data_IF_080724073656
#
_entry.id   IF_080724073656
#
_cell.length_a   1.000
_cell.length_b   1.000
_cell.length_c   1.000
_cell.angle_alpha   90.00
_cell.angle_beta   90.00
_cell.angle_gamma   90.00
#
_symmetry.space_group_name_H-M   'P 1'
#
loop_
_entity.id
_entity.type
_entity.pdbx_description
1 polymer ?
#
# COMPACT_ATOMS: atom_id res chain seq x y z
N UNK A 1 17.80 -23.46 -12.38
CA UNK A 1 16.31 -23.52 -13.37
C UNK A 1 15.69 -23.63 -12.39
N UNK A 2 13.83 -23.29 -12.68
CA UNK A 2 12.56 -23.26 -11.87
C UNK A 2 12.92 -24.62 -11.73
N UNK A 3 12.11 -24.84 -10.28
CA UNK A 3 12.10 -26.24 -9.98
C UNK A 3 10.74 -26.30 -9.74
N UNK A 4 10.02 -25.29 -8.67
CA UNK A 4 8.44 -25.30 -8.75
C UNK A 4 7.97 -24.43 -8.56
N UNK A 5 7.06 -24.14 -8.95
CA UNK A 5 6.32 -22.96 -9.18
C UNK A 5 4.74 -23.20 -7.48
N UNK A 6 4.17 -21.60 -7.14
CA UNK A 6 3.43 -21.85 -6.24
C UNK A 6 3.43 -22.63 -5.02
N UNK A 7 4.98 -22.99 -4.49
CA UNK A 7 4.99 -22.89 -3.10
C UNK A 7 4.51 -22.09 -2.23
N UNK A 8 4.12 -23.07 -0.89
CA UNK A 8 3.34 -22.26 -0.13
C UNK A 8 4.46 -22.26 1.24
N UNK A 9 4.33 -21.24 2.40
CA UNK A 9 4.85 -21.07 3.94
C UNK A 9 3.95 -20.82 4.62
N UNK A 10 3.51 -21.52 5.23
CA UNK A 10 3.07 -20.96 6.37
C UNK A 10 3.35 -20.86 7.59
N UNK A 11 3.28 -19.70 8.02
CA UNK A 11 4.31 -19.03 9.33
C UNK A 11 2.87 -19.03 10.42
N UNK A 12 3.27 -19.44 11.98
CA UNK A 12 2.24 -19.52 12.61
C UNK A 12 3.07 -19.31 14.12
N UNK A 13 3.86 -19.05 13.68
CA UNK A 13 4.75 -17.86 14.85
C UNK A 13 4.36 -17.17 15.35
N UNK A 14 4.17 -16.52 16.78
CA UNK A 14 3.17 -15.71 17.68
C UNK A 14 4.04 -13.75 17.13
N UNK A 15 5.24 -13.73 16.66
CA UNK A 15 5.53 -12.46 15.91
C UNK A 15 6.09 -12.69 14.29
N UNK A 16 5.60 -13.78 13.88
CA UNK A 16 5.39 -13.90 12.68
C UNK A 16 6.45 -14.82 12.21
N UNK A 17 7.76 -14.72 11.20
CA UNK A 17 8.60 -16.29 10.97
C UNK A 17 9.00 -15.81 9.54
N UNK A 18 9.98 -16.76 9.17
CA UNK A 18 10.93 -16.77 7.88
C UNK A 18 10.88 -17.91 7.03
N UNK A 19 11.36 -17.66 6.27
CA UNK A 19 11.43 -18.20 4.45
C UNK A 19 13.15 -17.83 4.19
N UNK A 20 13.79 -19.47 4.32
CA UNK A 20 15.16 -19.08 4.29
C UNK A 20 15.59 -19.73 2.97
N UNK A 21 16.52 -19.41 2.83
CA UNK A 21 17.18 -19.88 1.30
C UNK A 21 18.34 -20.64 1.42
N UNK A 22 17.97 -22.26 1.51
CA UNK A 22 19.44 -22.64 1.85
C UNK A 22 20.44 -23.13 0.76
N UNK A 23 21.30 -23.93 1.22
CA UNK A 23 22.10 -24.32 -0.29
C UNK A 23 21.87 -24.72 -1.33
N UNK A 24 21.97 -24.66 -2.44
CA UNK A 24 21.79 -25.24 -3.59
C UNK A 24 20.05 -24.01 -4.03
N UNK A 25 19.20 -23.64 -3.22
CA UNK A 25 17.88 -23.12 -3.46
C UNK A 25 18.08 -21.43 -3.07
N UNK A 26 17.11 -21.23 -4.27
CA UNK A 26 16.71 -19.44 -4.15
C UNK A 26 14.91 -19.54 -4.75
N UNK A 27 14.29 -18.15 -4.22
CA UNK A 27 12.92 -17.73 -3.94
C UNK A 27 12.27 -17.12 -4.75
N UNK A 28 11.57 -16.80 -5.48
CA UNK A 28 10.79 -15.78 -6.19
C UNK A 28 9.41 -15.41 -4.94
N UNK A 29 9.20 -14.91 -4.19
CA UNK A 29 7.98 -14.38 -3.26
C UNK A 29 7.09 -13.52 -4.18
N UNK A 30 6.13 -14.00 -4.49
CA UNK A 30 4.94 -13.22 -5.20
C UNK A 30 3.66 -12.88 -4.42
N UNK A 31 3.62 -13.13 -3.17
CA UNK A 31 2.41 -12.87 -2.71
C UNK A 31 2.30 -13.37 -1.22
N UNK A 32 2.32 -12.35 0.13
CA UNK A 32 2.16 -12.72 1.33
C UNK A 32 0.66 -12.41 1.41
N UNK A 33 -0.20 -13.46 2.65
CA UNK A 33 -1.35 -13.01 2.52
C UNK A 33 -1.23 -13.66 4.54
N UNK A 34 -2.20 -12.19 5.50
CA UNK A 34 -1.86 -11.98 6.27
C UNK A 34 -3.49 -11.94 7.00
N UNK A 35 -3.53 -12.63 8.08
CA UNK A 35 -4.57 -12.48 8.73
C UNK A 35 -4.13 -11.47 9.78
N UNK A 36 -4.56 -10.32 9.96
CA UNK A 36 -3.73 -9.23 11.18
C UNK A 36 -4.20 -9.84 12.40
N UNK A 37 -3.19 -9.42 13.59
CA UNK A 37 -3.24 -9.51 14.53
C UNK A 37 -4.00 -8.53 15.36
N UNK A 38 -4.58 -8.07 16.78
CA UNK A 38 -4.64 -7.02 17.20
C UNK A 38 -4.03 -6.05 17.28
N UNK A 39 -2.60 -6.29 17.31
CA UNK A 39 -1.35 -5.40 17.32
C UNK A 39 -0.87 -5.22 16.35
N UNK A 40 -1.04 -5.46 15.10
CA UNK A 40 -1.00 -4.95 13.76
C UNK A 40 -1.31 -3.80 13.16
N UNK A 41 -0.67 -2.94 12.61
CA UNK A 41 -0.77 -1.87 12.10
C UNK A 41 -0.59 -1.88 10.62
N UNK A 42 0.96 -2.10 10.94
CA UNK A 42 1.50 -2.93 9.18
C UNK A 42 2.50 -3.16 9.16
N UNK A 43 2.22 -4.62 8.77
CA UNK A 43 3.51 -5.71 8.02
C UNK A 43 4.53 -5.37 7.60
N UNK A 44 5.88 -5.67 8.35
CA UNK A 44 6.98 -5.26 7.71
C UNK A 44 7.91 -6.29 7.73
N UNK A 45 8.50 -6.12 6.09
CA UNK A 45 9.01 -7.64 5.49
C UNK A 45 10.39 -6.98 5.27
N UNK A 46 11.43 -7.97 5.89
CA UNK A 46 12.67 -8.04 5.97
C UNK A 46 13.65 -8.94 4.83
N UNK A 47 14.41 -8.71 4.02
CA UNK A 47 15.11 -10.02 4.15
C UNK A 47 17.14 -9.98 4.57
N UNK A 48 17.40 -10.80 4.98
CA UNK A 48 17.98 -10.16 6.44
C UNK A 48 17.43 -9.05 7.52
N UNK A 49 18.66 -8.27 7.03
CA UNK A 49 18.73 -6.86 8.03
C UNK A 49 17.88 -5.73 6.95
N UNK A 50 17.18 -6.21 5.70
CA UNK A 50 17.01 -4.94 4.97
C UNK A 50 15.57 -4.68 5.07
N UNK A 51 14.88 -3.93 5.37
CA UNK A 51 13.32 -3.55 4.93
C UNK A 51 13.27 -3.20 3.43
N UNK A 52 12.09 -4.21 2.97
CA UNK A 52 12.24 -4.43 1.45
C UNK A 52 10.60 -4.45 1.36
N UNK A 53 9.64 -4.48 2.74
CA UNK A 53 8.19 -4.47 1.86
C UNK A 53 7.89 -3.60 3.16
N UNK A 54 6.80 -3.23 3.49
CA UNK A 54 5.76 -2.34 4.22
C UNK A 54 4.29 -1.86 3.39
N UNK A 55 3.22 -2.81 4.87
CA UNK A 55 1.95 -3.02 3.68
C UNK A 55 1.18 -2.98 4.52
N UNK A 56 -0.07 -1.95 4.52
CA UNK A 56 -1.36 -1.83 5.62
C UNK A 56 -1.76 -2.95 5.72
N UNK A 57 -1.65 -3.48 7.58
CA UNK A 57 -2.79 -4.14 7.65
C UNK A 57 -4.35 -3.99 8.13
N UNK A 58 -3.95 -3.08 9.23
CA UNK A 58 -5.19 -2.61 10.00
C UNK A 58 -5.42 -1.25 9.40
N UNK A 59 -6.57 -0.57 9.99
CA UNK A 59 -6.99 0.69 9.47
C UNK A 59 -8.18 1.19 8.93
N UNK A 60 -8.67 2.23 8.66
CA UNK A 60 -9.72 2.59 7.87
C UNK A 60 -9.59 2.00 6.48
N UNK A 61 -8.73 2.11 5.66
CA UNK A 61 -8.44 1.41 4.28
C UNK A 61 -8.18 0.35 4.19
N UNK A 62 -8.61 -0.75 5.38
CA UNK A 62 -8.49 -2.60 5.53
C UNK A 62 -6.92 -3.08 5.01
N UNK A 63 -6.79 -4.30 4.93
CA UNK A 63 -5.86 -5.18 4.94
C UNK A 63 -5.29 -5.44 3.52
N UNK A 64 -4.09 -4.77 2.99
CA UNK A 64 -3.85 -4.89 1.47
C UNK A 64 -2.87 -6.10 0.90
N UNK A 65 -2.77 -7.48 2.50
CA UNK A 65 -2.18 -8.30 2.41
C UNK A 65 -3.44 -9.73 2.77
N UNK A 66 -4.97 -9.38 2.48
CA UNK A 66 -5.97 -10.15 2.61
C UNK A 66 -5.80 -11.44 1.75
N UNK A 67 -6.43 -12.65 2.24
CA UNK A 67 -6.48 -13.34 1.50
C UNK A 67 -8.14 -14.04 1.96
N UNK A 68 -8.38 -15.21 1.10
CA UNK A 68 -9.74 -15.30 1.15
C UNK A 68 -10.31 -15.95 2.58
N UNK A 69 -11.30 -15.27 3.39
CA UNK A 69 -11.76 -15.45 4.34
C UNK A 69 -13.11 -15.65 4.40
N UNK A 70 -13.66 -15.87 5.86
CA UNK A 70 -15.01 -16.02 6.24
C UNK A 70 -15.94 -14.19 5.85
N UNK A 71 -16.67 -14.42 4.64
CA UNK A 71 -17.05 -13.06 4.15
C UNK A 71 -16.06 -11.88 3.62
N UNK A 72 -15.31 -12.18 2.93
CA UNK A 72 -13.68 -11.64 2.27
C UNK A 72 -13.79 -12.57 1.43
N UNK A 73 -14.00 -11.81 -0.28
CA UNK A 73 -13.81 -12.42 -0.86
C UNK A 73 -12.26 -12.50 -1.66
N UNK A 74 -11.19 -11.61 -0.78
CA UNK A 74 -9.89 -11.64 -0.69
C UNK A 74 -9.52 -11.22 -2.16
N UNK A 75 -8.36 -9.78 -1.41
CA UNK A 75 -7.85 -9.14 -2.13
C UNK A 75 -6.32 -9.08 -1.68
N UNK A 76 -5.46 -9.09 -2.46
CA UNK A 76 -3.98 -9.56 -2.38
C UNK A 76 -3.16 -7.82 -3.27
N UNK A 77 -2.62 -6.60 -2.39
CA UNK A 77 -2.14 -5.97 -3.19
C UNK A 77 -0.78 -6.25 -4.02
N UNK A 78 -0.04 -6.59 -2.81
CA UNK A 78 1.46 -7.42 -3.46
C UNK A 78 1.35 -8.16 -4.90
N UNK A 79 -0.06 -9.60 -4.58
CA UNK A 79 -0.01 -10.47 -5.91
C UNK A 79 -0.36 -9.63 -6.99
N UNK A 80 -1.85 -8.75 -6.70
CA UNK A 80 -1.97 -8.12 -7.77
C UNK A 80 -1.22 -6.94 -8.58
N UNK A 81 -0.27 -6.38 -7.57
CA UNK A 81 1.11 -5.68 -8.39
C UNK A 81 2.10 -6.12 -8.91
N UNK A 82 2.50 -7.63 -8.67
CA UNK A 82 3.43 -8.45 -9.25
C UNK A 82 2.75 -9.02 -10.71
N UNK A 83 1.28 -9.20 -10.68
CA UNK A 83 0.80 -9.76 -11.92
C UNK A 83 0.65 -9.01 -12.72
N UNK A 84 0.62 -7.44 -12.51
CA UNK A 84 0.81 -6.07 -13.28
C UNK A 84 2.33 -5.95 -14.20
N UNK A 85 3.17 -6.85 -13.46
CA UNK A 85 5.32 -6.88 -13.75
C UNK A 85 5.53 -5.53 -13.07
N UNK A 86 4.84 -5.36 -12.28
CA UNK A 86 5.68 -4.27 -11.44
C UNK A 86 6.53 -4.66 -10.50
N UNK A 87 7.45 -4.14 -10.29
CA UNK A 87 8.38 -4.51 -8.99
C UNK A 87 8.03 -4.77 -7.54
N UNK A 88 7.02 -5.54 -7.27
CA UNK A 88 6.59 -5.89 -5.93
C UNK A 88 7.35 -7.22 -5.76
N UNK A 89 7.86 -8.29 -5.94
CA UNK A 89 8.15 -9.76 -6.00
C UNK A 89 9.33 -9.46 -5.28
N UNK A 90 9.53 -10.63 -4.39
CA UNK A 90 10.84 -10.31 -3.50
C UNK A 90 11.39 -11.58 -3.36
N UNK A 91 12.97 -11.30 -4.25
CA UNK A 91 13.96 -12.44 -4.60
C UNK A 91 15.11 -12.50 -3.46
N UNK A 92 14.57 -14.17 -2.96
CA UNK A 92 15.45 -14.01 -1.93
C UNK A 92 16.61 -15.37 -2.80
N UNK A 93 17.61 -14.36 -2.51
CA UNK A 93 19.02 -15.23 -3.05
C UNK A 93 19.38 -16.23 -2.34
N UNK A 94 20.43 -17.56 -2.55
CA UNK A 94 21.03 -18.09 -1.84
C UNK A 94 21.64 -17.80 -0.25
N UNK A 95 21.14 -18.42 0.45
CA UNK A 95 21.50 -18.19 1.74
C UNK A 95 21.44 -16.65 2.54
N UNK A 96 20.26 -16.51 1.84
CA UNK A 96 19.46 -15.21 2.46
C UNK A 96 17.92 -15.69 2.76
N UNK A 97 17.67 -15.07 4.07
CA UNK A 97 16.56 -15.22 4.91
C UNK A 97 15.18 -14.15 4.89
N UNK A 98 14.07 -14.30 4.28
CA UNK A 98 13.19 -13.14 4.64
C UNK A 98 12.48 -13.72 5.44
N UNK A 99 12.05 -12.70 6.59
CA UNK A 99 11.68 -12.52 7.77
C UNK A 99 10.30 -11.38 8.22
N UNK A 100 9.38 -12.04 8.48
CA UNK A 100 7.81 -11.49 8.32
C UNK A 100 7.87 -10.93 10.10
N UNK A 101 7.92 -9.47 9.89
CA UNK A 101 8.14 -8.85 11.30
C UNK A 101 6.38 -8.28 11.63
N UNK A 102 5.63 -8.92 12.69
CA UNK A 102 4.24 -8.34 13.09
C UNK A 102 4.04 -8.21 14.54
N UNK A 103 3.08 -7.81 14.71
CA UNK A 103 2.67 -7.66 16.31
C UNK A 103 2.33 -9.10 17.27
N UNK A 104 2.73 -9.21 18.39
CA UNK A 104 2.69 -10.87 19.07
C UNK A 104 1.35 -11.27 19.34
N UNK A 105 0.95 -11.78 18.28
CA UNK A 105 -0.26 -13.01 18.66
C UNK A 105 -0.51 -13.91 17.59
N UNK A 106 -1.04 -15.07 18.00
CA UNK A 106 -1.01 -16.19 17.34
C UNK A 106 -1.71 -15.66 15.72
N UNK A 107 -1.23 -15.72 14.33
CA UNK A 107 -1.79 -15.07 13.78
C UNK A 107 -1.41 -16.05 12.55
N UNK A 108 -2.09 -16.25 11.12
CA UNK A 108 -1.93 -16.80 10.02
C UNK A 108 -0.81 -15.96 9.29
N UNK A 109 0.06 -16.87 8.81
CA UNK A 109 0.76 -15.73 7.23
C UNK A 109 0.85 -16.74 6.47
N UNK A 110 0.51 -16.36 5.44
CA UNK A 110 0.81 -17.53 4.27
C UNK A 110 1.95 -16.67 3.45
N UNK A 111 2.71 -17.56 2.72
CA UNK A 111 3.85 -16.67 2.06
C UNK A 111 3.83 -17.58 0.66
N UNK A 112 3.52 -16.93 -0.49
CA UNK A 112 3.44 -17.61 -1.72
C UNK A 112 4.88 -17.36 -2.83
N UNK A 113 5.51 -18.12 -3.24
CA UNK A 113 7.24 -18.23 -3.59
C UNK A 113 6.84 -19.68 -5.04
N UNK A 114 7.89 -18.93 -5.51
CA UNK A 114 8.80 -19.81 -6.95
C UNK A 114 9.64 -20.13 -6.04
N UNK A 115 10.29 -21.81 -6.08
CA UNK A 115 11.57 -22.31 -5.86
C UNK A 115 12.39 -22.20 -7.16
N UNK A 116 14.01 -21.98 -7.11
CA UNK A 116 14.45 -22.37 -8.06
C UNK A 116 16.46 -22.78 -7.82
N UNK A 117 16.69 -22.96 -8.56
CA UNK A 117 18.55 -23.35 -8.58
C UNK A 117 18.83 -22.04 -7.71
N UNK A 118 19.98 -22.34 -7.19
CA UNK A 118 20.70 -21.46 -6.43
C UNK A 118 21.65 -20.66 -8.04
N UNK A 119 21.31 -19.42 -7.96
CA UNK A 119 22.31 -18.34 -8.74
C UNK A 119 20.99 -17.90 -9.61
N UNK A 120 19.50 -18.51 -9.74
CA UNK A 120 18.66 -18.25 -10.53
C UNK A 120 18.08 -16.61 -10.33
N UNK A 121 17.63 -16.75 -9.04
CA UNK A 121 17.17 -15.46 -8.06
C UNK A 121 18.10 -15.08 -7.64
N UNK A 122 18.57 -13.53 -7.76
CA UNK A 122 19.98 -12.81 -7.27
C UNK A 122 19.52 -11.69 -6.38
N UNK A 123 20.41 -11.17 -5.48
CA UNK A 123 20.40 -10.33 -4.68
C UNK A 123 19.78 -8.46 -5.53
N UNK A 124 20.42 -8.54 -6.71
CA UNK A 124 20.66 -7.22 -7.78
C UNK A 124 19.05 -6.92 -8.50
N UNK A 125 18.38 -8.31 -8.27
CA UNK A 125 16.78 -8.06 -8.75
C UNK A 125 16.52 -6.86 -8.36
N UNK A 126 15.08 -6.46 -9.24
CA UNK A 126 14.07 -5.48 -8.37
C UNK A 126 13.90 -5.64 -7.07
N UNK A 127 13.66 -4.88 -5.80
CA UNK A 127 13.30 -5.32 -4.68
C UNK A 127 14.76 -6.57 -3.51
N UNK A 128 15.51 -6.75 -4.16
CA UNK A 128 16.49 -7.38 -3.67
C UNK A 128 17.21 -6.57 -3.08
N UNK A 129 17.93 -7.14 -1.85
CA UNK A 129 18.51 -6.22 -0.83
C UNK A 129 19.96 -5.22 -2.01
N UNK A 130 20.63 -6.14 -2.90
CA UNK A 130 21.69 -5.05 -3.50
C UNK A 130 21.00 -4.24 -5.09
N UNK A 131 19.47 -4.27 -4.91
CA UNK A 131 18.80 -3.57 -5.72
C UNK A 131 19.14 -1.83 -5.67
N UNK A 132 19.45 -1.31 -7.13
CA UNK A 132 19.05 -0.29 -7.18
C UNK A 132 17.73 0.23 -7.16
N UNK A 133 16.75 -0.50 -7.64
CA UNK A 133 15.24 -0.69 -8.48
C UNK A 133 14.41 -1.00 -7.22
N UNK A 134 13.30 -0.45 -6.59
CA UNK A 134 12.19 -1.55 -5.63
C UNK A 134 10.82 -0.76 -5.96
N UNK A 135 10.15 -1.20 -5.89
CA UNK A 135 8.81 -0.98 -5.89
C UNK A 135 8.07 -0.97 -4.45
N UNK A 136 7.44 0.30 -4.04
CA UNK A 136 7.08 0.25 -2.82
C UNK A 136 5.51 1.60 -2.50
N UNK A 137 4.74 0.88 -1.47
CA UNK A 137 3.54 2.02 -1.54
C UNK A 137 3.92 3.30 -0.71
N UNK A 138 4.06 4.52 -0.97
CA UNK A 138 3.79 5.69 -0.13
C UNK A 138 2.97 5.46 0.91
N UNK A 139 2.51 5.40 1.30
CA UNK A 139 1.66 6.33 2.94
C UNK A 139 2.16 7.47 2.87
N UNK A 140 0.59 8.14 2.73
CA UNK A 140 0.73 9.66 3.15
C UNK A 140 -0.29 10.23 4.32
N UNK A 141 0.05 11.15 5.22
CA UNK A 141 -1.08 12.04 6.70
C UNK A 141 -0.82 12.88 5.95
N UNK A 142 -1.17 14.04 6.47
CA UNK A 142 -1.08 15.54 7.05
C UNK A 142 -0.69 15.48 8.15
N UNK A 143 0.12 17.17 8.52
CA UNK A 143 0.90 17.64 9.29
C UNK A 143 -0.28 18.45 10.31
N UNK A 144 -1.26 18.87 9.34
CA UNK A 144 -2.27 20.20 9.96
C UNK A 144 -3.52 19.57 9.80
N UNK A 145 -4.52 20.02 10.65
CA UNK A 145 -6.08 19.87 10.64
C UNK A 145 -6.86 21.12 9.92
N UNK A 146 -7.89 20.54 8.99
CA UNK A 146 -8.86 21.78 8.80
C UNK A 146 -9.79 21.63 9.09
N UNK A 147 -10.66 22.86 10.01
CA UNK A 147 -11.63 23.03 10.71
C UNK A 147 -12.96 23.80 9.64
N UNK A 148 -12.67 23.77 8.11
CA UNK A 148 -13.27 24.50 7.10
C UNK A 148 -13.14 23.52 6.03
N UNK A 149 -13.92 23.70 4.97
CA UNK A 149 -13.76 23.69 3.26
C UNK A 149 -12.56 23.91 2.53
N UNK A 150 -11.93 23.02 2.87
CA UNK A 150 -10.75 23.44 1.77
C UNK A 150 -10.01 21.73 0.95
N UNK A 151 -8.74 22.21 0.85
CA UNK A 151 -7.70 21.32 0.44
C UNK A 151 -6.75 21.00 1.55
N UNK A 152 -6.57 19.58 2.22
CA UNK A 152 -5.83 19.23 2.73
C UNK A 152 -4.38 18.71 2.33
N UNK A 153 -3.24 19.24 2.33
CA UNK A 153 -2.05 18.60 2.03
C UNK A 153 -1.73 17.29 2.83
N UNK A 154 -1.05 16.35 2.16
CA UNK A 154 -0.42 15.24 2.60
C UNK A 154 0.78 15.16 2.16
N UNK A 155 1.34 15.81 3.25
CA UNK A 155 3.01 16.39 3.71
C UNK A 155 3.29 15.11 4.49
N UNK A 156 3.41 14.90 5.14
CA UNK A 156 3.94 13.85 6.11
C UNK A 156 3.79 12.23 5.63
N UNK A 157 4.89 11.71 6.15
CA UNK A 157 5.45 10.06 5.91
C UNK A 157 4.80 9.40 6.43
N UNK A 158 4.09 8.23 6.25
CA UNK A 158 3.61 7.23 7.82
C UNK A 158 4.63 5.67 6.90
N UNK A 159 4.98 5.85 6.01
CA UNK A 159 6.20 4.61 5.56
C UNK A 159 7.55 5.10 6.33
N UNK A 160 8.10 3.99 7.14
CA UNK A 160 9.73 3.84 7.21
C UNK A 160 10.69 4.34 6.49
N UNK A 161 11.47 5.36 7.56
CA UNK A 161 12.84 6.38 6.92
C UNK A 161 13.64 5.61 5.79
N UNK A 162 13.53 4.04 6.02
CA UNK A 162 14.15 3.27 4.98
C UNK A 162 13.48 3.50 2.88
N UNK A 163 12.72 4.11 3.22
CA UNK A 163 11.89 4.30 1.83
C UNK A 163 11.85 5.96 1.47
N UNK A 164 11.25 6.16 0.58
CA UNK A 164 11.84 7.28 -0.07
C UNK A 164 10.29 8.31 0.50
N UNK A 165 10.54 9.67 1.22
CA UNK A 165 9.80 10.64 1.62
C UNK A 165 8.63 10.99 0.67
N UNK A 166 9.33 10.98 -0.66
CA UNK A 166 8.54 11.70 -2.00
C UNK A 166 7.20 10.89 -1.83
N UNK A 167 6.21 11.42 -2.31
CA UNK A 167 5.88 13.43 -2.69
C UNK A 167 5.46 13.86 -1.36
N UNK A 168 5.37 13.28 -0.08
CA UNK A 168 5.06 13.95 1.55
C UNK A 168 5.93 15.10 1.70
N UNK A 169 5.81 16.02 1.23
CA UNK A 169 6.36 17.49 1.26
C UNK A 169 7.81 17.68 1.05
N UNK A 170 8.54 16.58 0.46
CA UNK A 170 9.47 16.73 -0.07
C UNK A 170 9.58 16.48 -1.82
N UNK A 171 10.57 17.16 -2.37
CA UNK A 171 10.77 16.49 -3.75
C UNK A 171 11.53 15.34 -4.39
N UNK A 172 11.29 14.97 -5.67
CA UNK A 172 12.25 13.74 -5.21
C UNK A 172 13.64 13.87 -5.01
N UNK A 173 14.85 12.84 -4.63
CA UNK A 173 16.18 13.22 -4.28
C UNK A 173 16.71 13.56 -5.36
N UNK A 174 17.92 13.70 -5.45
CA UNK A 174 19.43 13.77 -6.01
C UNK A 174 19.25 12.17 -6.38
N UNK A 175 19.89 11.99 -7.85
CA UNK A 175 20.22 10.62 -8.31
C UNK A 175 19.08 9.63 -8.22
N UNK A 176 17.90 10.04 -8.25
CA UNK A 176 16.67 9.19 -8.23
C UNK A 176 15.73 9.48 -9.45
N UNK A 177 15.11 8.36 -10.23
CA UNK A 177 13.74 8.62 -10.72
C UNK A 177 13.06 7.79 -9.69
N UNK A 178 11.94 8.44 -9.76
CA UNK A 178 10.43 8.12 -9.34
C UNK A 178 9.16 7.83 -10.24
N UNK A 179 8.81 6.92 -10.29
CA UNK A 179 7.93 6.30 -11.31
C UNK A 179 6.47 6.01 -10.32
N UNK A 180 5.55 7.09 -10.58
CA UNK A 180 4.05 6.94 -10.11
C UNK A 180 3.29 5.66 -11.13
N UNK A 181 3.07 4.63 -10.61
CA UNK A 181 2.37 3.92 -11.25
C UNK A 181 0.48 3.79 -11.04
N UNK A 182 0.52 4.30 -9.88
CA UNK A 182 -1.00 4.42 -9.56
C UNK A 182 -1.14 5.12 -7.51
N UNK A 183 -2.78 4.45 -7.65
CA UNK A 183 -3.44 5.77 -6.28
C UNK A 183 -3.85 4.44 -5.33
N UNK A 184 -3.38 3.89 -4.86
CA UNK A 184 -4.79 3.60 -3.80
C UNK A 184 -5.29 4.25 -2.68
N UNK A 185 -6.00 4.05 -2.27
CA UNK A 185 -6.92 5.26 -1.79
C UNK A 185 -8.34 4.91 -1.19
N UNK A 186 -9.01 5.29 0.05
CA UNK A 186 -10.80 5.23 0.17
C UNK A 186 -11.05 6.28 0.93
N UNK A 187 -11.95 7.07 -0.05
CA UNK A 187 -12.46 8.21 0.64
C UNK A 187 -13.25 7.98 2.31
N UNK A 188 -12.96 9.10 2.96
CA UNK A 188 -13.65 8.94 4.09
C UNK A 188 -14.33 10.41 4.30
N UNK A 189 -15.16 10.15 5.80
CA UNK A 189 -15.79 10.89 6.36
C UNK A 189 -15.68 11.01 7.69
N UNK A 190 -15.09 12.24 8.50
CA UNK A 190 -14.90 12.48 10.05
C UNK A 190 -16.16 12.63 10.66
N UNK A 191 -16.94 11.77 10.58
CA UNK A 191 -18.30 12.04 11.38
C UNK A 191 -18.00 11.48 12.75
N UNK A 192 -17.73 12.52 13.72
CA UNK A 192 -18.61 12.87 15.07
C UNK A 192 -20.00 12.46 15.88
N UNK A 193 -20.11 12.07 16.46
CA UNK A 193 -21.57 12.27 17.08
C UNK A 193 -22.60 13.57 17.41
N UNK A 194 -21.73 14.28 16.81
CA UNK A 194 -22.05 15.83 17.06
C UNK A 194 -22.19 16.69 15.68
N UNK A 195 -23.49 16.73 15.48
CA UNK A 195 -23.99 18.03 14.03
C UNK A 195 -22.58 18.74 13.17
N UNK A 196 -21.10 18.55 13.09
CA UNK A 196 -20.50 18.87 12.40
C UNK A 196 -19.41 18.10 12.16
N UNK A 197 -19.14 17.46 10.53
CA UNK A 197 -18.28 16.70 10.41
C UNK A 197 -17.75 16.95 9.21
N UNK A 198 -16.21 16.59 8.73
CA UNK A 198 -15.54 16.40 7.63
C UNK A 198 -15.60 15.48 6.73
N UNK A 199 -16.30 15.71 5.56
CA UNK A 199 -16.23 14.50 4.15
C UNK A 199 -14.90 14.46 3.34
N UNK A 200 -14.67 13.93 2.22
CA UNK A 200 -13.65 13.64 1.15
C UNK A 200 -14.30 13.63 -0.15
N UNK A 201 -13.86 14.87 -0.82
CA UNK A 201 -14.88 15.25 -2.35
C UNK A 201 -13.71 15.04 -3.13
N UNK A 202 -12.59 15.10 -3.18
CA UNK A 202 -11.54 14.93 -4.13
C UNK A 202 -10.14 14.50 -4.05
N UNK A 203 -9.33 13.82 -4.47
CA UNK A 203 -7.63 13.87 -4.63
C UNK A 203 -7.39 14.52 -5.67
N UNK A 204 -6.86 15.82 -4.89
CA UNK A 204 -5.54 16.17 -5.67
C UNK A 204 -4.28 16.00 -6.08
N UNK A 205 -3.82 15.98 -7.43
CA UNK A 205 -2.49 15.95 -7.53
C UNK A 205 -2.01 17.38 -8.27
N UNK A 206 -0.76 18.44 -7.65
CA UNK A 206 -0.48 18.87 -8.46
C UNK A 206 1.20 19.04 -8.54
N UNK A 207 1.63 18.82 -10.14
CA UNK A 207 2.71 19.08 -10.93
C UNK A 207 3.03 20.73 -11.27
N UNK A 208 3.97 20.89 -11.07
CA UNK A 208 4.35 22.25 -11.69
C UNK A 208 3.42 23.62 -11.42
N UNK A 209 2.32 23.71 -10.46
CA UNK A 209 1.12 24.33 -10.39
C UNK A 209 -0.04 23.85 -11.47
N UNK A 210 -0.11 23.16 -11.88
CA UNK A 210 -1.07 22.24 -13.02
C UNK A 210 -1.49 21.18 -12.26
N UNK A 211 -2.70 21.17 -11.98
CA UNK A 211 -3.81 20.28 -11.40
C UNK A 211 -4.09 19.39 -12.58
N UNK A 212 -3.67 17.81 -11.75
CA UNK A 212 -3.74 16.68 -12.87
C UNK A 212 -4.86 16.26 -13.31
N UNK A 213 -4.89 15.33 -14.51
CA UNK A 213 -6.36 14.83 -14.56
C UNK A 213 -7.82 14.90 -14.59
N UNK A 214 -7.84 16.41 -14.39
CA UNK A 214 -9.01 16.98 -14.45
C UNK A 214 -8.96 18.43 -14.95
N UNK A 215 -10.13 18.71 -16.03
CA UNK A 215 -9.41 20.22 -16.77
C UNK A 215 -10.56 21.47 -15.70
N UNK A 216 -11.39 20.70 -15.04
CA UNK A 216 -11.87 21.92 -13.64
C UNK A 216 -10.86 22.24 -12.32
N UNK A 217 -9.89 21.57 -12.76
CA UNK A 217 -8.77 21.61 -11.68
C UNK A 217 -9.35 21.59 -10.05
N UNK A 218 -10.44 20.57 -9.87
CA UNK A 218 -11.01 20.32 -9.24
C UNK A 218 -10.18 19.08 -8.39
N UNK A 219 -9.56 17.93 -9.36
CA UNK A 219 -8.75 16.83 -9.18
C UNK A 219 -9.77 15.66 -9.35
N UNK A 220 -9.43 14.64 -9.20
CA UNK A 220 -10.22 13.20 -9.34
C UNK A 220 -10.97 13.45 -7.86
N UNK A 221 -12.32 12.46 -8.55
CA UNK A 221 -13.36 12.52 -7.77
C UNK A 221 -13.11 11.09 -6.76
N UNK A 222 -13.24 11.94 -5.38
CA UNK A 222 -12.72 10.62 -4.01
C UNK A 222 -14.12 10.89 -2.93
N UNK A 223 -15.47 10.91 -3.78
CA UNK A 223 -15.86 11.26 -2.90
C UNK A 223 -16.52 10.68 -1.65
N UNK A 224 -16.64 10.62 -0.41
CA UNK A 224 -17.16 9.67 0.93
C UNK A 224 -18.66 10.18 1.00
N UNK A 225 -19.36 9.64 2.16
CA UNK A 225 -20.52 9.45 2.24
C UNK A 225 -20.81 10.87 2.91
N UNK A 226 -21.60 11.94 2.67
CA UNK A 226 -21.88 13.06 3.21
C UNK A 226 -23.32 12.92 4.30
N UNK A 227 -23.76 11.68 4.04
CA UNK A 227 -25.18 11.12 4.94
C UNK A 227 -24.27 11.02 7.09
N UNK A 228 -24.66 12.09 7.68
CA UNK A 228 -24.09 12.82 9.11
C UNK A 228 -24.76 11.30 10.14
N UNK A 229 -25.07 10.41 9.54
CA UNK A 229 -25.65 9.76 10.35
C UNK A 229 -24.88 8.86 11.44
N UNK A 230 -23.66 8.26 11.33
CA UNK A 230 -22.86 7.58 12.11
C UNK A 230 -21.34 7.78 11.74
N UNK A 231 -20.66 7.69 13.23
CA UNK A 231 -19.14 7.37 13.12
C UNK A 231 -18.68 5.88 12.36
N UNK A 232 -18.26 6.08 10.78
CA UNK A 232 -18.03 5.18 10.58
C UNK A 232 -16.79 4.64 10.66
N UNK A 233 -16.45 3.65 11.18
CA UNK A 233 -14.64 3.34 11.40
C UNK A 233 -14.84 2.55 10.22
N UNK A 234 -15.45 2.21 9.45
CA UNK A 234 -14.94 1.51 7.60
C UNK A 234 -15.45 3.14 6.58
N UNK A 235 -14.16 3.06 5.92
CA UNK A 235 -14.35 3.93 4.62
C UNK A 235 -15.62 3.90 3.99
N UNK A 236 -16.37 4.51 4.03
CA UNK A 236 -17.48 4.97 3.03
C UNK A 236 -17.23 5.65 1.83
N UNK A 237 -16.78 4.79 1.01
CA UNK A 237 -16.87 6.17 -0.29
C UNK A 237 -18.21 5.96 -0.94
N UNK A 238 -18.64 7.19 -1.40
CA UNK A 238 -20.49 7.04 -2.21
C UNK A 238 -20.04 6.76 -3.53
N UNK A 239 -18.86 7.62 -3.72
CA UNK A 239 -18.58 7.66 -4.94
C UNK A 239 -16.68 7.94 -5.60
N UNK A 240 -15.92 6.74 -5.67
CA UNK A 240 -14.52 6.42 -6.35
C UNK A 240 -14.44 5.90 -7.26
N UNK A 241 -13.29 6.78 -8.66
CA UNK A 241 -12.88 5.19 -9.31
C UNK A 241 -11.32 4.67 -8.60
N UNK A 242 -10.95 5.33 -7.32
CA UNK A 242 -9.33 4.90 -6.54
C UNK A 242 -10.16 3.84 -5.50
N UNK A 243 -9.74 2.96 -5.72
CA UNK A 243 -9.83 1.53 -4.54
C UNK A 243 -8.67 1.26 -3.71
N UNK A 244 -9.04 0.99 -2.91
CA UNK A 244 -7.82 0.90 -1.65
C UNK A 244 -6.89 -0.34 -1.72
N UNK A 245 -7.42 -1.45 -2.65
CA UNK A 245 -6.79 -2.33 -2.96
C UNK A 245 -6.97 -3.04 -1.76
N UNK A 246 -7.39 -3.76 -1.23
CA UNK A 246 -7.73 -4.15 0.31
C UNK A 246 -8.62 -5.04 0.50
N UNK A 247 -8.77 -6.40 1.57
CA UNK A 247 -9.48 -7.07 1.57
C UNK A 247 -10.99 -6.32 2.21
N UNK A 248 -11.92 -6.69 1.92
CA UNK A 248 -13.03 -5.86 2.43
C UNK A 248 -14.09 -7.12 2.86
N UNK A 249 -14.84 -6.98 4.13
CA UNK A 249 -16.60 -7.62 4.50
C UNK A 249 -17.32 -7.58 3.72
N UNK A 250 -18.09 -8.51 2.76
CA UNK A 250 -18.89 -8.51 1.77
C UNK A 250 -20.53 -7.99 2.82
N UNK A 251 -20.77 -7.15 2.09
CA UNK A 251 -22.12 -6.66 2.47
C UNK A 251 -21.85 -5.22 3.01
N UNK A 252 -20.53 -4.90 3.62
CA UNK A 252 -20.48 -3.72 4.20
C UNK A 252 -19.58 -2.82 3.86
N UNK A 253 -19.06 -3.45 2.93
CA UNK A 253 -17.85 -1.97 2.17
C UNK A 253 -17.62 -2.42 0.36
N UNK A 254 -18.41 -2.40 -0.54
CA UNK A 254 -18.03 -2.62 -1.81
C UNK A 254 -17.24 -2.21 -2.51
N UNK A 255 -16.92 -1.20 -2.08
CA UNK A 255 -15.87 -0.71 -2.23
C UNK A 255 -14.46 -0.37 -1.92
N UNK A 256 -14.09 -0.48 -0.96
CA UNK A 256 -12.73 -0.94 -0.19
C UNK A 256 -11.94 -2.06 -1.11
N UNK A 257 -12.97 -2.93 -1.56
CA UNK A 257 -12.48 -4.09 -2.82
C UNK A 257 -11.82 -4.07 -4.26
N UNK A 258 -11.84 -2.58 -4.68
CA UNK A 258 -11.46 -1.93 -5.58
C UNK A 258 -10.16 -2.04 -6.04
N UNK A 259 -9.67 -2.36 -7.08
CA UNK A 259 -8.04 -2.58 -7.25
C UNK A 259 -7.92 -0.68 -7.33
N UNK A 260 -6.58 -0.39 -6.86
CA UNK A 260 -6.04 0.83 -7.12
C UNK A 260 -6.32 1.35 -8.23
N UNK A 261 -6.60 2.84 -8.51
CA UNK A 261 -6.24 3.68 -9.96
C UNK A 261 -4.89 3.53 -10.38
N UNK A 262 -4.61 2.65 -11.37
CA UNK A 262 -3.22 2.56 -12.01
C UNK A 262 -3.24 3.28 -13.15
N UNK A 263 -2.43 3.85 -13.71
CA UNK A 263 -2.33 4.43 -14.96
C UNK A 263 -1.68 3.68 -15.93
N UNK A 264 -2.28 4.52 -16.97
CA UNK A 264 -1.61 3.70 -18.39
C UNK A 264 -0.23 3.73 -18.91
N UNK A 265 0.17 4.68 -18.47
CA UNK A 265 1.65 5.05 -18.31
C UNK A 265 1.95 5.94 -16.90
N UNK A 266 3.21 5.28 -16.17
CA UNK A 266 3.58 6.46 -14.87
C UNK A 266 4.09 7.67 -15.11
N UNK A 267 3.81 8.45 -14.24
CA UNK A 267 4.10 9.59 -14.06
C UNK A 267 5.60 9.35 -13.06
N UNK A 268 6.19 10.45 -14.08
CA UNK A 268 8.03 10.12 -13.92
C UNK A 268 8.42 11.02 -13.74
N UNK A 269 9.03 11.12 -12.66
CA UNK A 269 9.86 12.56 -11.73
C UNK A 269 11.03 12.05 -11.41
N UNK A 270 12.16 13.00 -11.79
CA UNK A 270 13.57 13.43 -11.50
C UNK A 270 13.96 14.30 -10.59
N UNK A 271 15.22 14.41 -10.35
CA UNK A 271 15.58 14.84 -9.13
C UNK A 271 15.06 16.39 -9.26
N UNK A 272 14.49 17.18 -7.51
CA UNK A 272 13.98 18.11 -7.90
C UNK A 272 12.69 18.88 -8.07
N UNK A 273 11.89 17.45 -8.92
CA UNK A 273 10.74 17.94 -9.19
C UNK A 273 9.64 17.42 -8.48
N UNK A 274 8.62 17.92 -8.02
CA UNK A 274 7.92 18.09 -7.18
C UNK A 274 6.26 17.66 -7.41
N UNK A 275 5.75 17.17 -6.07
CA UNK A 275 4.16 16.20 -6.26
C UNK A 275 3.62 16.69 -5.28
N UNK A 276 2.58 17.80 -5.36
CA UNK A 276 1.83 17.56 -4.17
C UNK A 276 0.83 16.77 -4.06
N UNK A 277 0.06 16.48 -3.28
CA UNK A 277 -1.19 15.74 -2.99
C UNK A 277 -1.87 16.12 -1.69
N UNK A 278 -3.08 16.51 -2.29
CA UNK A 278 -4.07 16.92 -1.33
C UNK A 278 -5.04 16.33 -1.59
N UNK A 279 -6.06 16.16 -0.33
CA UNK A 279 -7.35 15.43 -0.18
C UNK A 279 -7.87 16.82 0.19
N UNK A 280 -9.17 16.77 -0.87
CA UNK A 280 -10.31 18.18 -0.78
C UNK A 280 -11.29 17.46 -0.06
N UNK A 281 -11.66 18.69 0.50
CA UNK A 281 -13.50 18.19 1.16
C UNK A 281 -14.20 19.01 1.83
N UNK A 282 -15.21 18.64 2.71
CA UNK A 282 -16.28 20.00 2.75
C UNK A 282 -16.80 19.72 4.20
N UNK A 283 -16.51 20.48 5.05
CA UNK A 283 -17.90 20.34 6.38
C UNK A 283 -19.62 20.48 5.95
N UNK A 284 -20.03 19.15 6.54
CA UNK A 284 -21.68 19.32 6.73
C UNK A 284 -21.36 19.74 8.25
N UNK A 285 -23.27 19.87 8.54
CA UNK A 285 -23.53 20.60 9.71
C UNK A 285 -24.74 20.73 9.65
#
# INVERSE_FOLDING_TARGET
>A
MLRQTDCMKHLTGLTGGSLEANSGECFLVRGIFVVPSSGDTYLTVKINNFTVAYFRLVGKGGNHLGGVHYYNPGFNLMDYLVKRGLPFSLPIAEGQKLTVVRGADAGNVLVLYDSYDAGDIRADMPCGTASKTYGFLQYLTQSTQLDDDGDLLLDTTLTPAEFLDFPAGKACPANTTVKLHGIAGSAHNEGGASDAFWYDTHLKLVRDRAVLFDEDRLGIPFLSDADGSSYDPDYRDSKSIIGSGATFLEGFAYYAGRPPLMFAEPLVFTSGEELLVYVSGKVVG
#
